data_IF_711495755605
#
_entry.id   IF_711495755605
#
_cell.length_a   1.000
_cell.length_b   1.000
_cell.length_c   1.000
_cell.angle_alpha   90.00
_cell.angle_beta   90.00
_cell.angle_gamma   90.00
#
_symmetry.space_group_name_H-M   'P 1'
#
loop_
_entity.id
_entity.type
_entity.pdbx_description
1 polymer ?
#
# COMPACT_ATOMS: atom_id res chain seq x y z
N UNK A 1 -15.84 2.55 -56.60
CA UNK A 1 -14.32 1.29 -55.96
C UNK A 1 -14.68 1.79 -54.40
N UNK A 2 -15.13 0.29 -53.95
CA UNK A 2 -15.72 0.63 -52.67
C UNK A 2 -14.53 -0.37 -51.93
N UNK A 3 -13.99 -0.15 -50.73
CA UNK A 3 -13.21 -0.82 -49.75
C UNK A 3 -13.42 -0.33 -48.95
N UNK A 4 -13.83 -1.58 -47.48
CA UNK A 4 -14.54 -1.47 -46.65
C UNK A 4 -13.05 -1.69 -45.68
N UNK A 5 -13.30 -1.17 -44.96
CA UNK A 5 -12.29 -1.11 -43.43
C UNK A 5 -12.54 -1.66 -42.13
N UNK A 6 -12.53 -2.56 -41.37
CA UNK A 6 -12.85 -3.34 -40.39
C UNK A 6 -12.56 -2.94 -38.89
N UNK A 7 -13.12 -3.20 -38.01
CA UNK A 7 -13.19 -2.78 -37.18
C UNK A 7 -12.21 -4.00 -36.46
N UNK A 8 -11.37 -3.49 -35.69
CA UNK A 8 -10.38 -4.75 -34.77
C UNK A 8 -11.10 -4.24 -33.06
N UNK A 9 -11.38 -4.72 -32.20
CA UNK A 9 -10.86 -4.40 -30.98
C UNK A 9 -9.97 -5.41 -29.95
N UNK A 10 -8.94 -5.17 -29.61
CA UNK A 10 -8.31 -5.55 -28.44
C UNK A 10 -8.82 -5.98 -27.90
N UNK A 11 -8.58 -8.02 -27.79
CA UNK A 11 -9.05 -8.56 -26.35
C UNK A 11 -8.69 -8.22 -25.43
N UNK A 12 -9.25 -8.27 -23.93
CA UNK A 12 -8.87 -8.39 -22.98
C UNK A 12 -8.78 -9.94 -22.37
N UNK A 13 -7.05 -9.83 -22.73
CA UNK A 13 -6.45 -11.55 -22.16
C UNK A 13 -6.59 -10.96 -20.09
N UNK A 14 -7.91 -11.97 -19.90
CA UNK A 14 -7.73 -12.39 -18.19
C UNK A 14 -6.28 -12.97 -17.63
N UNK A 15 -5.93 -12.44 -16.42
CA UNK A 15 -4.78 -12.77 -15.60
C UNK A 15 -4.78 -14.22 -15.10
N UNK A 16 -3.79 -14.73 -15.12
CA UNK A 16 -4.29 -16.50 -14.51
C UNK A 16 -4.89 -16.04 -12.98
N UNK A 17 -5.34 -17.35 -12.21
CA UNK A 17 -5.83 -17.51 -10.71
C UNK A 17 -5.28 -18.68 -10.54
N UNK A 18 -4.34 -19.11 -9.84
CA UNK A 18 -3.83 -20.29 -8.86
C UNK A 18 -3.65 -20.03 -7.44
N UNK A 19 -3.10 -21.55 -6.61
CA UNK A 19 -4.53 -22.09 -6.21
C UNK A 19 -4.81 -22.06 -4.85
N UNK A 20 -6.47 -22.53 -4.46
CA UNK A 20 -6.85 -22.72 -2.43
C UNK A 20 -5.90 -23.29 -1.98
N UNK A 21 -5.42 -23.38 -1.12
CA UNK A 21 -4.80 -24.12 0.03
C UNK A 21 -5.00 -23.99 1.62
N UNK A 22 -6.58 -25.17 1.44
CA UNK A 22 -6.42 -25.83 3.09
C UNK A 22 -6.13 -25.14 4.09
N UNK A 23 -7.85 -25.36 4.36
CA UNK A 23 -7.63 -24.96 6.22
C UNK A 23 -7.33 -26.42 7.31
N UNK A 24 -6.30 -25.57 8.46
CA UNK A 24 -6.28 -26.69 9.59
C UNK A 24 -6.88 -25.46 10.37
N UNK A 25 -7.82 -26.23 11.42
CA UNK A 25 -8.44 -25.49 12.10
C UNK A 25 -7.42 -25.77 13.51
N UNK A 26 -7.43 -24.29 14.57
CA UNK A 26 -7.00 -25.10 15.83
C UNK A 26 -7.63 -23.23 16.51
N UNK A 27 -8.83 -24.17 17.08
CA UNK A 27 -9.83 -23.29 17.71
C UNK A 27 -8.91 -22.68 19.97
N UNK A 28 -8.90 -21.56 20.29
CA UNK A 28 -8.41 -21.46 21.34
C UNK A 28 -9.41 -19.98 21.73
N UNK A 29 -10.11 -20.50 22.82
CA UNK A 29 -11.08 -19.34 23.43
C UNK A 29 -10.65 -18.22 23.74
N UNK A 30 -11.70 -16.73 24.21
CA UNK A 30 -11.68 -15.76 24.05
C UNK A 30 -10.83 -14.87 25.70
N UNK A 31 -10.15 -14.50 25.82
CA UNK A 31 -9.59 -14.07 27.20
C UNK A 31 -9.11 -12.64 27.04
N UNK A 32 -10.00 -11.47 27.39
CA UNK A 32 -9.73 -10.10 27.67
C UNK A 32 -8.56 -10.24 27.96
N UNK A 33 -7.76 -9.33 27.68
CA UNK A 33 -6.69 -8.47 28.24
C UNK A 33 -6.10 -7.29 27.55
N UNK A 34 -6.11 -6.30 28.57
CA UNK A 34 -6.31 -4.64 28.16
C UNK A 34 -4.19 -5.21 27.73
N UNK A 35 -4.19 -4.67 26.49
CA UNK A 35 -3.17 -4.54 25.69
C UNK A 35 -2.14 -2.67 25.72
N UNK A 36 -1.28 -2.87 26.50
CA UNK A 36 -0.41 -1.94 26.87
C UNK A 36 0.69 -1.80 25.42
N UNK A 37 0.59 -0.47 24.82
CA UNK A 37 1.51 -0.30 23.80
C UNK A 37 2.78 -1.16 23.90
N UNK A 38 3.08 -2.32 23.01
CA UNK A 38 4.05 -3.02 23.53
C UNK A 38 5.41 -2.41 22.39
N UNK A 39 5.94 -1.64 23.02
CA UNK A 39 7.35 -1.13 22.49
C UNK A 39 8.21 -2.69 21.35
N UNK A 40 7.98 -2.79 20.24
CA UNK A 40 8.10 -3.58 19.32
C UNK A 40 10.01 -3.74 19.99
N UNK A 41 10.95 -4.31 20.61
CA UNK A 41 11.92 -4.49 20.80
C UNK A 41 12.68 -4.88 19.22
N UNK A 42 13.95 -4.03 18.69
CA UNK A 42 14.36 -4.36 17.42
C UNK A 42 14.90 -5.84 17.56
N UNK A 43 14.42 -7.02 17.06
CA UNK A 43 14.91 -8.37 16.86
C UNK A 43 16.67 -8.58 16.94
N UNK A 44 17.75 -8.94 17.62
CA UNK A 44 18.71 -8.66 17.85
C UNK A 44 19.26 -9.70 16.48
N UNK A 45 19.81 -9.19 15.84
CA UNK A 45 20.42 -9.78 14.78
C UNK A 45 19.62 -9.59 13.45
N UNK A 46 18.57 -8.73 13.10
CA UNK A 46 17.97 -8.08 12.30
C UNK A 46 18.40 -7.26 11.52
N UNK A 47 18.58 -6.99 10.30
CA UNK A 47 19.28 -6.36 8.96
C UNK A 47 18.97 -5.19 8.99
N UNK A 48 19.58 -3.74 9.17
CA UNK A 48 19.49 -2.58 9.19
C UNK A 48 17.76 -2.71 7.92
N UNK A 49 17.05 -1.19 8.76
CA UNK A 49 15.69 -1.12 7.68
C UNK A 49 16.03 -0.08 7.58
N UNK A 50 16.11 0.92 5.89
CA UNK A 50 16.43 2.12 5.44
C UNK A 50 15.40 2.57 5.05
N UNK A 51 15.42 3.80 4.82
CA UNK A 51 13.65 4.82 4.55
C UNK A 51 14.18 4.96 2.94
N UNK A 52 13.40 4.53 2.60
CA UNK A 52 13.49 4.75 0.48
C UNK A 52 12.44 5.58 -0.16
N UNK A 53 11.23 6.29 0.51
CA UNK A 53 10.31 7.52 0.42
C UNK A 53 9.47 7.48 1.71
N UNK A 54 9.27 8.77 1.72
CA UNK A 54 8.42 9.43 2.68
C UNK A 54 7.34 10.30 1.85
N UNK A 55 5.80 10.06 2.05
CA UNK A 55 5.21 11.28 1.47
C UNK A 55 4.49 11.97 3.12
N UNK A 56 3.75 12.45 2.47
CA UNK A 56 2.83 13.70 3.90
C UNK A 56 1.65 13.03 3.06
N UNK A 57 0.43 13.17 3.64
CA UNK A 57 -0.63 12.65 2.96
C UNK A 57 -1.32 14.53 3.24
N UNK A 58 -3.02 14.48 2.13
CA UNK A 58 -3.41 16.29 1.95
C UNK A 58 -3.43 16.80 2.48
N UNK A 59 -3.54 16.50 3.84
CA UNK A 59 -4.29 17.23 5.02
C UNK A 59 -2.93 17.95 5.96
N UNK A 60 -1.83 16.86 5.24
CA UNK A 60 -0.40 17.14 6.16
C UNK A 60 -0.45 16.69 7.83
N UNK A 61 -1.78 15.81 7.95
CA UNK A 61 -2.15 15.22 9.25
C UNK A 61 -1.28 13.84 9.51
N UNK A 62 -0.90 13.38 8.54
CA UNK A 62 -0.27 11.58 8.52
C UNK A 62 1.13 11.60 7.13
N UNK A 63 1.55 10.63 8.10
CA UNK A 63 3.14 10.57 7.57
C UNK A 63 3.17 9.04 6.90
N UNK A 64 3.57 8.83 5.56
CA UNK A 64 3.87 7.14 5.20
C UNK A 64 5.00 7.23 5.01
N UNK A 65 6.06 6.46 5.57
CA UNK A 65 7.42 5.84 5.07
C UNK A 65 7.71 4.74 4.30
N UNK A 66 8.06 4.34 2.89
CA UNK A 66 8.58 3.42 2.80
C UNK A 66 9.82 2.58 2.79
N UNK A 67 10.03 1.77 3.24
CA UNK A 67 11.31 1.41 3.83
C UNK A 67 11.91 -0.20 3.41
N UNK A 68 12.76 -0.46 3.42
CA UNK A 68 13.46 -1.79 2.61
C UNK A 68 12.69 -3.09 3.40
N UNK A 69 12.15 -3.09 4.28
CA UNK A 69 11.34 -3.85 5.07
C UNK A 69 9.67 -4.08 5.10
N UNK A 70 9.41 -3.00 5.03
CA UNK A 70 8.06 -2.65 5.14
C UNK A 70 7.45 -1.13 4.82
N UNK A 71 5.88 -0.90 4.51
CA UNK A 71 6.20 0.87 5.05
C UNK A 71 5.33 0.82 6.66
N UNK A 72 5.58 2.04 6.75
CA UNK A 72 4.83 3.01 8.02
C UNK A 72 3.79 3.98 7.60
N UNK A 73 3.06 4.39 9.43
CA UNK A 73 2.39 5.24 9.05
C UNK A 73 2.06 6.14 10.40
N UNK A 74 2.05 7.36 10.75
CA UNK A 74 2.35 8.25 11.65
C UNK A 74 1.41 9.21 11.41
N UNK A 75 0.26 9.62 12.32
CA UNK A 75 -0.49 10.58 12.53
C UNK A 75 -0.16 11.47 13.39
N UNK A 76 0.54 12.67 12.64
CA UNK A 76 1.03 13.75 12.77
C UNK A 76 0.23 15.19 13.90
N UNK A 77 -1.34 14.73 14.16
CA UNK A 77 -2.08 15.60 14.60
C UNK A 77 -3.03 14.42 15.19
N UNK A 78 -3.74 14.13 16.04
CA UNK A 78 -4.70 13.75 16.94
C UNK A 78 -5.43 14.66 17.61
N UNK A 79 -6.94 15.11 16.94
CA UNK A 79 -7.48 15.88 18.16
C UNK A 79 -7.65 15.73 19.35
N UNK A 80 -7.74 14.05 19.53
CA UNK A 80 -7.92 13.40 20.56
C UNK A 80 -6.68 13.19 21.49
N UNK A 81 -5.99 13.77 22.32
CA UNK A 81 -4.89 13.10 23.45
C UNK A 81 -3.44 13.75 22.75
N UNK A 82 -3.12 14.19 24.15
CA UNK A 82 -1.68 14.96 24.52
C UNK A 82 -0.30 14.00 23.97
N UNK A 83 -0.69 12.85 23.34
CA UNK A 83 0.51 12.42 22.72
C UNK A 83 0.54 12.29 21.14
N UNK A 84 1.18 13.37 20.98
CA UNK A 84 1.64 13.91 19.59
C UNK A 84 2.42 12.70 18.98
N UNK A 85 2.74 12.31 17.85
CA UNK A 85 2.72 10.94 17.09
C UNK A 85 2.06 9.27 17.41
N UNK A 86 0.96 9.26 17.01
CA UNK A 86 0.39 8.04 17.32
C UNK A 86 1.10 7.11 15.46
N UNK A 87 2.55 6.29 16.07
CA UNK A 87 2.76 5.18 15.07
C UNK A 87 1.74 4.23 14.96
N UNK A 88 1.02 4.42 13.76
CA UNK A 88 0.13 3.11 12.92
C UNK A 88 1.05 2.17 12.61
N UNK A 89 1.63 1.56 13.40
CA UNK A 89 2.75 0.21 12.70
C UNK A 89 1.85 -0.92 12.24
N UNK A 90 0.94 -0.91 11.65
CA UNK A 90 0.42 -2.01 10.62
C UNK A 90 1.35 -2.50 10.21
N UNK A 91 1.88 -3.73 10.58
CA UNK A 91 2.85 -4.91 9.63
C UNK A 91 2.35 -5.40 8.27
N UNK A 92 2.05 -4.27 7.43
CA UNK A 92 0.74 -4.68 6.29
C UNK A 92 1.52 -5.60 5.57
N UNK A 93 2.44 -5.27 4.81
CA UNK A 93 3.60 -6.11 3.87
C UNK A 93 4.88 -6.10 4.93
N UNK A 94 5.41 -7.88 5.05
CA UNK A 94 6.71 -7.92 5.22
C UNK A 94 8.09 -8.26 4.25
N UNK A 95 7.32 -7.04 2.99
CA UNK A 95 8.10 -6.72 2.27
C UNK A 95 8.33 -5.09 1.92
N UNK A 96 9.77 -5.48 1.32
CA UNK A 96 10.32 -3.75 0.49
C UNK A 96 9.00 -2.87 0.15
N UNK A 97 9.48 -1.71 0.23
CA UNK A 97 8.06 -0.67 -0.40
C UNK A 97 9.08 0.29 -0.59
N UNK A 98 8.59 0.42 -2.59
CA UNK A 98 8.96 1.67 -3.03
C UNK A 98 8.18 2.91 -3.03
N UNK A 99 7.65 3.02 -2.83
CA UNK A 99 6.25 3.93 -2.75
C UNK A 99 5.28 3.64 -1.83
N UNK A 100 4.97 4.72 -0.49
CA UNK A 100 3.52 4.42 -0.08
C UNK A 100 2.94 5.82 0.32
N UNK A 101 1.45 6.24 -0.17
CA UNK A 101 0.85 7.42 -0.09
C UNK A 101 -0.61 6.72 0.54
N UNK A 102 -0.99 7.87 1.40
CA UNK A 102 -2.28 7.46 1.95
C UNK A 102 -3.41 8.58 1.36
N UNK A 103 -4.42 8.37 1.63
CA UNK A 103 -5.55 9.37 1.50
C UNK A 103 -6.41 9.94 2.59
N UNK A 104 -5.93 10.66 3.02
CA UNK A 104 -6.28 11.40 4.15
C UNK A 104 -5.94 10.93 5.09
N UNK A 105 -6.46 10.72 6.22
CA UNK A 105 -6.88 10.07 7.43
C UNK A 105 -7.88 8.60 7.15
N UNK A 106 -8.18 8.24 6.09
CA UNK A 106 -8.77 6.90 5.71
C UNK A 106 -7.90 5.78 5.60
N UNK A 107 -8.52 4.55 5.63
CA UNK A 107 -8.17 3.04 5.20
C UNK A 107 -7.38 2.96 4.40
N UNK A 108 -7.34 3.54 3.00
CA UNK A 108 -7.09 3.39 2.14
C UNK A 108 -5.80 4.39 1.39
N UNK A 109 -4.53 3.37 1.04
CA UNK A 109 -3.31 3.81 0.94
C UNK A 109 -3.24 3.37 -0.53
N UNK A 110 -2.11 3.47 -1.44
CA UNK A 110 -1.55 3.24 -2.86
C UNK A 110 0.18 3.11 -2.02
N UNK A 111 0.36 1.65 -2.89
CA UNK A 111 1.33 1.24 -2.10
C UNK A 111 2.09 0.80 -3.64
N UNK A 112 3.32 1.13 -3.71
CA UNK A 112 4.32 0.15 -4.74
C UNK A 112 5.26 -0.42 -3.85
N UNK A 113 5.24 -1.97 -4.74
CA UNK A 113 6.39 -2.66 -4.40
C UNK A 113 7.39 -2.98 -4.92
N UNK A 114 8.66 -2.74 -3.73
CA UNK A 114 9.90 -2.50 -4.82
C UNK A 114 9.95 -3.88 -5.54
N UNK A 115 9.52 -4.97 -4.97
CA UNK A 115 9.91 -6.03 -6.14
C UNK A 115 9.27 -5.90 -7.51
N UNK A 116 7.79 -5.43 -7.36
CA UNK A 116 7.45 -5.16 -8.58
C UNK A 116 6.79 -3.88 -8.76
N UNK A 117 8.06 -2.84 -8.91
CA UNK A 117 7.78 -1.61 -9.15
C UNK A 117 7.19 -0.62 -10.05
N UNK A 118 6.66 -1.67 -11.14
CA UNK A 118 5.46 -1.74 -12.32
C UNK A 118 3.92 -1.87 -11.74
N UNK A 119 3.97 -2.16 -10.43
CA UNK A 119 2.51 -2.49 -9.65
C UNK A 119 2.09 -1.20 -8.62
N UNK A 120 1.54 -0.68 -9.06
CA UNK A 120 0.54 0.24 -7.82
C UNK A 120 -0.62 -0.70 -7.14
N UNK A 121 -0.54 -1.19 -5.95
CA UNK A 121 -1.87 -1.64 -5.19
C UNK A 121 -2.63 -0.55 -4.68
N UNK A 122 -3.85 -1.01 -4.58
CA UNK A 122 -4.54 -0.35 -3.44
C UNK A 122 -5.28 -0.83 -2.38
N UNK A 123 -4.61 -0.74 -1.09
CA UNK A 123 -4.65 -1.34 -0.36
C UNK A 123 -5.58 -0.52 0.84
N UNK A 124 -6.41 -1.69 1.32
CA UNK A 124 -7.33 -1.00 2.58
C UNK A 124 -7.25 -1.79 3.73
N UNK A 125 -6.85 -1.02 4.99
CA UNK A 125 -6.67 -1.38 6.02
C UNK A 125 -7.30 -1.88 6.95
N UNK A 126 -8.92 -1.75 6.69
CA UNK A 126 -10.14 -1.84 7.22
C UNK A 126 -9.92 -4.20 6.75
N UNK A 127 -9.90 -3.83 5.58
CA UNK A 127 -10.18 -5.53 5.01
C UNK A 127 -8.80 -5.99 5.10
N UNK A 128 -7.79 -5.66 5.10
CA UNK A 128 -6.28 -5.52 5.09
C UNK A 128 -6.22 -7.18 3.49
N UNK A 129 -6.80 -6.08 2.75
CA UNK A 129 -6.39 -6.77 1.29
C UNK A 129 -6.04 -5.26 0.50
N UNK A 130 -5.33 -5.84 -1.06
CA UNK A 130 -5.68 -5.15 -1.87
C UNK A 130 -7.09 -5.27 -3.08
N UNK A 131 -8.16 -4.81 -2.51
CA UNK A 131 -8.74 -5.03 -3.71
C UNK A 131 -8.72 -4.56 -5.33
N UNK A 132 -7.89 -3.63 -5.71
CA UNK A 132 -7.36 -3.49 -6.45
C UNK A 132 -5.94 -2.97 -6.78
N UNK A 133 -5.65 -3.30 -8.03
CA UNK A 133 -4.42 -2.86 -8.26
C UNK A 133 -4.28 -2.44 -9.70
N UNK A 134 -3.51 -0.96 -9.98
CA UNK A 134 -2.78 -0.56 -11.13
C UNK A 134 -1.15 -1.02 -11.98
N UNK A 135 -1.39 -1.28 -12.76
CA UNK A 135 -0.62 -1.73 -13.20
C UNK A 135 0.13 -0.73 -14.82
N UNK A 136 1.68 -0.48 -14.56
CA UNK A 136 2.29 0.48 -15.66
C UNK A 136 3.29 -0.46 -16.03
N UNK A 137 3.23 -0.23 -17.70
CA UNK A 137 4.48 -0.70 -18.21
C UNK A 137 5.27 -0.03 -17.95
N UNK A 138 6.00 1.09 -18.17
CA UNK A 138 7.25 1.19 -17.09
C UNK A 138 7.10 1.36 -15.45
N UNK A 139 8.47 1.43 -14.94
CA UNK A 139 8.59 1.49 -13.32
C UNK A 139 7.65 2.70 -13.07
N UNK A 140 7.00 2.64 -11.59
CA UNK A 140 6.01 3.69 -11.20
C UNK A 140 7.24 4.49 -10.11
N UNK A 141 7.68 5.72 -10.82
CA UNK A 141 8.74 6.08 -9.64
C UNK A 141 8.13 7.06 -8.21
N UNK A 142 6.82 7.39 -8.64
CA UNK A 142 5.79 7.82 -7.54
C UNK A 142 4.09 7.39 -7.92
N UNK A 143 3.63 7.73 -6.48
CA UNK A 143 1.97 7.77 -6.91
C UNK A 143 1.82 9.02 -6.10
N UNK A 144 0.45 9.62 -6.18
CA UNK A 144 -0.36 10.23 -5.76
C UNK A 144 -1.74 10.04 -5.99
N UNK A 145 -1.96 10.71 -4.49
CA UNK A 145 -3.66 10.26 -4.63
C UNK A 145 -4.37 11.62 -4.15
N UNK A 146 -5.88 11.74 -4.76
CA UNK A 146 -7.08 12.54 -4.13
C UNK A 146 -8.49 11.53 -3.88
N UNK A 147 -9.02 12.18 -3.73
CA UNK A 147 -10.43 11.68 -3.53
C UNK A 147 -11.18 11.23 -4.69
N UNK A 148 -10.67 11.44 -6.07
CA UNK A 148 -11.53 11.14 -6.80
C UNK A 148 -10.41 10.44 -8.18
N UNK A 149 -8.81 10.72 -7.68
CA UNK A 149 -7.92 10.62 -8.54
C UNK A 149 -6.66 9.81 -7.71
N UNK A 150 -6.46 9.26 -8.89
CA UNK A 150 -5.13 8.07 -8.44
C UNK A 150 -3.41 8.53 -9.78
N UNK A 151 -3.09 9.69 -9.43
CA UNK A 151 -1.92 9.81 -10.12
C UNK A 151 -1.31 8.91 -10.13
N UNK A 152 -0.24 8.11 -11.39
CA UNK A 152 0.58 7.34 -11.11
C UNK A 152 1.97 8.13 -11.82
N UNK A 153 2.92 8.29 -11.60
CA UNK A 153 4.12 8.83 -12.02
C UNK A 153 4.96 7.72 -12.64
N UNK A 154 5.64 7.70 -13.75
CA UNK A 154 6.73 6.84 -14.70
C UNK A 154 7.34 7.86 -15.40
N UNK A 155 8.73 7.61 -15.55
CA UNK A 155 9.61 8.16 -16.04
C UNK A 155 9.42 9.34 -17.45
N UNK A 156 8.27 8.75 -18.20
CA UNK A 156 7.90 9.41 -19.45
C UNK A 156 6.76 10.07 -19.05
N UNK A 157 5.72 9.69 -18.30
CA UNK A 157 5.02 10.26 -18.25
C UNK A 157 3.76 10.42 -17.03
N UNK A 158 2.78 11.11 -16.72
CA UNK A 158 2.11 11.10 -15.73
C UNK A 158 0.49 10.18 -15.87
N UNK A 159 -0.16 9.81 -15.59
CA UNK A 159 -0.96 8.83 -16.09
C UNK A 159 -2.06 9.38 -14.68
N UNK A 160 -3.58 9.68 -14.43
CA UNK A 160 -4.21 9.72 -13.47
C UNK A 160 -5.56 8.88 -13.49
#
# INVERSE_FOLDING_TARGET
MSSSEASSTPSRSPCPSSPASSSSTVGVKPGASSESPTKQQQEPGAPPVYLLNMSLNQDHSGLCLATTKDFRTFFLYSQAQSDNFVEFRRRLMAAPVAAAVMLYKTNIRAIVSAAEPTRVLLWDDKTGTAPHALCSRPEVLSVQMRRDVIAVVTEYKARL
#
